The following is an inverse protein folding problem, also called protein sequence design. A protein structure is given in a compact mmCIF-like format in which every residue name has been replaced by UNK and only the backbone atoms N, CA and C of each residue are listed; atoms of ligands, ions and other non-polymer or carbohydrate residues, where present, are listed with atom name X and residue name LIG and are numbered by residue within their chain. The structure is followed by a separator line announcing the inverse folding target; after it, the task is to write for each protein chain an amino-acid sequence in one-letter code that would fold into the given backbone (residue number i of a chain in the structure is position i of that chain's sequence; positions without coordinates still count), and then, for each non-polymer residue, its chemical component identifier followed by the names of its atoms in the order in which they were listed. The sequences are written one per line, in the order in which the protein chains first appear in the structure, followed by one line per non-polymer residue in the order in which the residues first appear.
data_IF_286966128700
#
_entry.id   IF_286966128700
#
_cell.length_a   1.000
_cell.length_b   1.000
_cell.length_c   1.000
_cell.angle_alpha   90.00
_cell.angle_beta   90.00
_cell.angle_gamma   90.00
#
_symmetry.space_group_name_H-M   'P 1'
#
loop_
_entity.id
_entity.type
_entity.pdbx_description
1 polymer ?
#
# COMPACT_ATOMS: atom_id res chain seq x y z
N UNK A 1 -34.73 -27.89 -7.54
CA UNK A 1 -33.97 -27.25 -8.96
C UNK A 1 -33.06 -26.99 -8.93
N UNK A 2 -31.67 -27.44 -8.63
CA UNK A 2 -30.36 -27.18 -8.57
C UNK A 2 -29.65 -26.10 -9.64
N UNK A 3 -29.70 -25.00 -8.93
CA UNK A 3 -29.02 -24.12 -10.03
C UNK A 3 -27.72 -24.04 -9.83
N UNK A 4 -27.00 -24.73 -10.36
CA UNK A 4 -25.46 -25.20 -10.46
C UNK A 4 -25.24 -23.56 -10.99
N UNK A 5 -24.67 -22.73 -10.41
CA UNK A 5 -24.81 -21.41 -11.14
C UNK A 5 -22.89 -21.75 -11.31
N UNK A 6 -22.74 -20.93 -12.68
CA UNK A 6 -21.10 -21.70 -12.90
C UNK A 6 -20.24 -20.84 -13.07
N UNK A 7 -19.59 -20.91 -12.07
CA UNK A 7 -18.34 -20.19 -11.68
C UNK A 7 -18.06 -19.55 -13.15
N UNK A 8 -18.33 -17.97 -13.79
CA UNK A 8 -17.32 -17.64 -14.52
C UNK A 8 -16.31 -16.98 -13.97
N UNK A 9 -15.41 -17.48 -15.11
CA UNK A 9 -13.50 -17.30 -15.02
C UNK A 9 -13.70 -15.34 -14.35
N UNK A 10 -12.89 -15.07 -14.04
CA UNK A 10 -12.91 -13.34 -13.42
C UNK A 10 -11.54 -12.96 -13.63
N UNK A 11 -11.11 -13.34 -15.20
CA UNK A 11 -9.94 -12.95 -15.68
C UNK A 11 -9.74 -11.05 -15.10
N UNK A 12 -8.82 -11.25 -14.36
CA UNK A 12 -8.80 -9.74 -13.56
C UNK A 12 -9.69 -9.20 -12.52
N UNK A 13 -10.49 -9.71 -12.41
CA UNK A 13 -11.68 -9.25 -11.66
C UNK A 13 -11.78 -9.81 -10.44
N UNK A 14 -12.31 -9.26 -9.33
CA UNK A 14 -12.60 -10.18 -8.04
C UNK A 14 -13.96 -10.31 -7.40
N UNK A 15 -14.63 -11.58 -7.30
CA UNK A 15 -16.19 -11.49 -6.71
C UNK A 15 -16.06 -11.80 -5.12
N UNK A 16 -16.57 -10.29 -4.32
CA UNK A 16 -16.83 -10.92 -3.37
C UNK A 16 -18.44 -11.66 -3.36
N UNK A 17 -18.39 -12.45 -2.45
CA UNK A 17 -20.01 -13.23 -1.96
C UNK A 17 -20.13 -13.05 -0.49
N UNK A 18 -21.26 -12.51 -0.24
CA UNK A 18 -21.83 -12.52 1.09
C UNK A 18 -23.18 -13.57 1.30
N UNK A 19 -23.17 -14.46 1.77
CA UNK A 19 -24.55 -15.43 1.93
C UNK A 19 -25.67 -14.76 3.24
N UNK A 20 -26.09 -14.40 2.84
CA UNK A 20 -27.56 -13.63 3.68
C UNK A 20 -28.81 -14.52 3.35
N UNK A 21 -29.36 -14.13 4.66
CA UNK A 21 -30.83 -15.20 4.59
C UNK A 21 -32.19 -14.09 4.60
N UNK A 22 -32.37 -14.13 3.42
CA UNK A 22 -33.84 -13.80 2.78
C UNK A 22 -34.78 -13.69 3.91
N UNK A 23 -35.45 -12.24 3.97
CA UNK A 23 -36.25 -11.82 5.05
C UNK A 23 -35.70 -12.37 6.44
N UNK A 24 -34.34 -12.35 6.82
CA UNK A 24 -34.01 -12.35 8.37
C UNK A 24 -32.85 -11.25 8.44
N UNK A 25 -32.19 -11.41 7.69
CA UNK A 25 -30.98 -10.42 7.50
C UNK A 25 -31.36 -9.24 7.10
N UNK A 26 -30.94 -7.77 8.13
CA UNK A 26 -30.90 -7.01 8.04
C UNK A 26 -30.39 -6.15 6.87
N UNK A 27 -30.97 -5.24 6.28
CA UNK A 27 -30.23 -5.14 5.11
C UNK A 27 -29.05 -4.38 5.12
N UNK A 28 -28.98 -3.32 5.85
CA UNK A 28 -27.83 -2.06 6.18
C UNK A 28 -26.85 -2.74 7.09
N UNK A 29 -27.21 -3.90 7.83
CA UNK A 29 -26.07 -4.58 8.30
C UNK A 29 -24.64 -5.54 7.21
N UNK A 30 -25.61 -6.17 5.79
CA UNK A 30 -25.24 -6.79 5.07
C UNK A 30 -24.64 -5.86 4.06
N UNK A 31 -24.91 -5.09 3.94
CA UNK A 31 -24.69 -3.70 3.15
C UNK A 31 -23.50 -2.88 3.46
N UNK A 32 -23.73 -2.60 4.51
CA UNK A 32 -22.68 -1.74 5.67
C UNK A 32 -21.23 -2.77 5.93
N UNK A 33 -21.62 -3.98 6.29
CA UNK A 33 -20.25 -4.98 5.97
C UNK A 33 -19.22 -5.39 4.69
N UNK A 34 -20.06 -5.39 3.76
CA UNK A 34 -20.29 -5.85 2.28
C UNK A 34 -19.05 -4.20 1.63
N UNK A 35 -19.35 -2.93 2.36
CA UNK A 35 -18.52 -1.93 2.15
C UNK A 35 -17.30 -1.84 2.94
N UNK A 36 -17.17 -2.18 4.37
CA UNK A 36 -15.97 -2.50 4.77
C UNK A 36 -14.84 -3.54 4.27
N UNK A 37 -15.74 -4.30 4.24
CA UNK A 37 -14.55 -5.43 3.47
C UNK A 37 -14.07 -5.10 2.22
N UNK A 38 -14.83 -4.34 1.15
CA UNK A 38 -14.74 -3.69 -0.02
C UNK A 38 -13.23 -2.60 0.32
N UNK A 39 -13.49 -1.92 1.20
CA UNK A 39 -12.41 -0.79 1.62
C UNK A 39 -11.15 -1.18 2.28
N UNK A 40 -11.37 -1.93 2.88
CA UNK A 40 -10.23 -2.92 3.75
C UNK A 40 -9.07 -3.57 2.30
N UNK A 41 -10.26 -4.57 1.63
CA UNK A 41 -9.44 -5.26 0.23
C UNK A 41 -8.70 -4.00 -0.56
N UNK A 42 -9.15 -2.51 -0.77
CA UNK A 42 -8.54 -1.70 -1.43
C UNK A 42 -7.46 -1.29 -0.54
N UNK A 43 -7.49 -0.89 0.67
CA UNK A 43 -6.47 -0.82 1.38
C UNK A 43 -5.34 -1.83 1.63
N UNK A 44 -5.55 -3.51 1.44
CA UNK A 44 -4.76 -4.25 0.64
C UNK A 44 -4.32 -3.74 -0.45
N UNK A 45 -4.83 -3.57 -1.42
CA UNK A 45 -4.32 -3.52 -2.70
C UNK A 45 -2.80 -2.23 -3.27
N UNK A 46 -3.22 -1.04 -1.77
CA UNK A 46 -2.80 0.17 -1.72
C UNK A 46 -1.28 -0.24 -1.02
N UNK A 47 -1.68 -1.24 0.01
CA UNK A 47 -0.20 -1.96 0.86
C UNK A 47 0.68 -2.24 -0.32
N UNK A 48 0.00 -3.32 -1.11
CA UNK A 48 0.53 -4.02 -2.12
C UNK A 48 1.42 -3.10 -3.15
N UNK A 49 0.77 -1.67 -3.46
CA UNK A 49 1.14 -0.97 -4.42
C UNK A 49 2.51 0.00 -3.77
N UNK A 50 2.24 0.24 -2.54
CA UNK A 50 3.18 1.44 -1.96
C UNK A 50 4.43 1.52 -2.14
N UNK A 51 4.86 0.52 -2.48
CA UNK A 51 6.17 -0.02 -2.34
C UNK A 51 6.58 0.26 -4.50
N UNK A 52 6.12 0.35 -4.79
CA UNK A 52 6.11 0.37 -6.64
C UNK A 52 5.68 2.08 -6.98
N UNK A 53 4.30 2.68 -6.32
CA UNK A 53 4.37 3.91 -6.63
C UNK A 53 2.88 4.19 -5.66
N UNK A 54 3.60 5.37 -4.50
CA UNK A 54 1.97 5.41 -4.08
C UNK A 54 1.27 6.77 -4.41
N UNK A 55 1.31 7.42 -5.67
CA UNK A 55 0.52 7.76 -6.61
C UNK A 55 -0.75 6.98 -7.54
N UNK A 56 -0.45 5.61 -6.97
CA UNK A 56 -1.00 4.17 -7.74
C UNK A 56 -3.03 4.75 -6.53
N UNK A 57 -3.53 4.68 -7.27
CA UNK A 57 -4.89 4.60 -6.47
C UNK A 57 -5.61 3.62 -6.99
N UNK A 58 -5.69 2.40 -6.42
CA UNK A 58 -6.15 0.91 -6.58
C UNK A 58 -8.20 0.99 -6.33
N UNK A 59 -8.78 1.46 -7.47
CA UNK A 59 -10.25 1.67 -7.15
C UNK A 59 -11.36 0.19 -7.78
N UNK A 60 -12.05 -0.02 -6.77
CA UNK A 60 -12.72 -1.44 -6.95
C UNK A 60 -13.87 -0.49 -7.26
N UNK A 61 -14.77 -1.01 -8.55
CA UNK A 61 -15.85 -0.62 -9.47
C UNK A 61 -16.45 -1.66 -9.75
N UNK A 62 -17.83 -1.25 -8.66
CA UNK A 62 -18.83 -2.53 -9.30
C UNK A 62 -20.16 -2.82 -10.22
N UNK A 63 -19.51 -4.13 -10.96
CA UNK A 63 -19.95 -4.85 -12.25
C UNK A 63 -20.73 -5.45 -11.89
N UNK A 64 -21.78 -6.03 -10.91
CA UNK A 64 -23.09 -6.85 -11.18
C UNK A 64 -22.92 -6.92 -9.70
N UNK A 65 -24.51 -7.29 -9.22
CA UNK A 65 -24.92 -7.48 -8.24
C UNK A 65 -25.90 -8.69 -8.35
N UNK A 66 -25.99 -9.58 -7.91
CA UNK A 66 -26.97 -11.47 -7.58
C UNK A 66 -27.89 -11.07 -6.81
N UNK A 67 -28.92 -12.34 -7.02
CA UNK A 67 -30.15 -12.33 -6.43
C UNK A 67 -29.78 -13.60 -4.95
N UNK A 68 -30.23 -13.91 -4.25
CA UNK A 68 -29.91 -14.97 -3.05
C UNK A 68 -28.57 -14.64 -2.61
N UNK A 69 -27.65 -14.17 -2.32
CA UNK A 69 -26.50 -13.69 -2.22
C UNK A 69 -25.80 -12.74 -2.55
N UNK A 70 -25.71 -11.55 -1.66
CA UNK A 70 -25.15 -10.55 -2.19
C UNK A 70 -23.71 -10.85 -3.03
N UNK A 71 -23.63 -11.00 -4.41
CA UNK A 71 -22.72 -11.47 -4.61
C UNK A 71 -22.22 -9.95 -5.62
N UNK A 72 -20.97 -9.73 -5.63
CA UNK A 72 -20.58 -7.86 -5.57
C UNK A 72 -19.28 -8.24 -6.82
N UNK A 73 -18.98 -8.30 -7.95
CA UNK A 73 -17.96 -8.44 -9.01
C UNK A 73 -17.07 -7.05 -9.12
N UNK A 74 -15.95 -6.79 -8.34
CA UNK A 74 -15.51 -5.91 -8.51
C UNK A 74 -14.26 -6.02 -9.73
N UNK A 75 -14.74 -4.89 -10.45
CA UNK A 75 -12.95 -4.53 -11.87
C UNK A 75 -12.68 -3.60 -10.98
N UNK A 76 -11.35 -4.04 -11.43
CA UNK A 76 -9.82 -2.96 -10.65
C UNK A 76 -9.36 -2.11 -11.57
N UNK A 77 -9.39 -0.86 -10.99
CA UNK A 77 -9.29 0.47 -12.06
C UNK A 77 -7.93 1.14 -11.25
N UNK A 78 -6.89 1.55 -12.26
CA UNK A 78 -5.71 2.27 -11.29
C UNK A 78 -6.45 3.67 -11.56
N UNK A 79 -5.86 4.83 -10.82
CA UNK A 79 -5.85 5.85 -10.59
C UNK A 79 -4.83 6.66 -10.85
N UNK A 80 -4.06 7.56 -11.06
CA UNK A 80 -2.70 8.36 -10.72
C UNK A 80 -1.59 7.81 -11.48
N UNK A 81 -1.59 6.61 -12.49
CA UNK A 81 -0.54 6.42 -13.25
C UNK A 81 0.14 7.52 -13.68
N UNK A 82 1.84 7.84 -13.37
CA UNK A 82 2.24 8.50 -13.82
C UNK A 82 2.75 8.36 -15.78
N UNK A 83 2.43 9.31 -16.65
CA UNK A 83 2.61 9.47 -18.15
C UNK A 83 3.70 8.57 -18.67
N UNK A 84 4.85 8.81 -17.57
CA UNK A 84 6.29 7.60 -18.00
C UNK A 84 6.06 6.03 -17.51
N UNK A 85 5.04 5.51 -17.53
CA UNK A 85 4.83 4.05 -17.14
C UNK A 85 3.19 4.23 -17.89
N UNK A 86 2.51 5.02 -18.62
CA UNK A 86 1.71 4.79 -19.52
C UNK A 86 2.07 4.19 -20.56
N UNK A 87 2.96 4.17 -20.94
CA UNK A 87 3.70 3.77 -22.15
C UNK A 87 3.67 2.19 -22.78
N UNK A 88 3.44 1.49 -21.96
CA UNK A 88 3.17 -0.05 -21.89
C UNK A 88 1.90 -0.65 -21.65
N UNK A 89 1.71 -1.64 -22.39
CA UNK A 89 0.45 -2.44 -22.22
C UNK A 89 0.60 -4.06 -20.67
N UNK A 90 2.11 -4.40 -21.02
CA UNK A 90 2.81 -4.87 -20.22
C UNK A 90 2.83 -4.73 -18.75
N UNK A 91 3.12 -3.63 -18.95
CA UNK A 91 3.28 -2.60 -16.96
C UNK A 91 1.89 -3.06 -16.60
N UNK A 92 0.94 -2.63 -17.40
CA UNK A 92 -0.58 -3.45 -16.53
C UNK A 92 -0.90 -4.41 -16.09
N UNK A 93 -0.23 -5.29 -17.41
CA UNK A 93 -1.23 -6.57 -16.83
C UNK A 93 -0.11 -6.83 -16.17
N UNK A 94 0.98 -6.80 -16.03
CA UNK A 94 1.83 -6.90 -15.22
C UNK A 94 1.41 -6.51 -13.34
N UNK A 95 1.16 -5.57 -13.48
CA UNK A 95 0.82 -5.02 -12.10
C UNK A 95 -0.87 -5.68 -11.86
N UNK A 96 -1.57 -6.09 -12.97
CA UNK A 96 -2.81 -6.42 -12.05
C UNK A 96 -2.87 -7.88 -11.93
N UNK A 97 -2.09 -9.09 -13.00
CA UNK A 97 -1.24 -9.96 -12.33
C UNK A 97 -1.01 -9.92 -11.09
N UNK A 98 0.12 -8.99 -10.47
CA UNK A 98 0.49 -8.73 -9.16
C UNK A 98 -0.85 -8.55 -7.97
N UNK A 99 -1.28 -7.88 -8.08
CA UNK A 99 -2.59 -7.55 -7.68
C UNK A 99 -3.38 -8.56 -6.95
N UNK A 100 -4.27 -9.42 -8.11
CA UNK A 100 -4.57 -10.37 -8.03
C UNK A 100 -4.24 -11.58 -6.58
N UNK A 101 -2.63 -12.02 -7.60
CA UNK A 101 -2.12 -12.86 -6.75
C UNK A 101 -1.26 -12.59 -5.04
N UNK A 102 -1.26 -11.31 -5.46
CA UNK A 102 -0.88 -10.81 -3.62
C UNK A 102 -2.27 -11.06 -3.18
N UNK A 103 -3.00 -10.73 -3.26
CA UNK A 103 -4.59 -10.26 -2.63
C UNK A 103 -4.30 -11.64 -2.71
N UNK A 104 -4.76 -12.56 -2.92
CA UNK A 104 -5.19 -14.12 -3.03
C UNK A 104 -4.43 -15.06 -1.72
N UNK A 105 -3.12 -14.54 -1.94
CA UNK A 105 -1.98 -15.56 -1.31
C UNK A 105 -2.20 -14.76 0.01
N UNK A 106 -2.37 -13.38 0.08
CA UNK A 106 -2.64 -12.86 1.87
C UNK A 106 -3.62 -13.36 2.46
N UNK A 107 -4.80 -13.22 1.23
CA UNK A 107 -6.12 -13.27 1.99
C UNK A 107 -6.51 -14.89 2.23
N UNK A 108 -5.55 -15.56 1.77
CA UNK A 108 -5.60 -17.02 1.83
C UNK A 108 -4.82 -17.54 3.66
N UNK A 109 -4.18 -16.59 4.06
CA UNK A 109 -3.12 -16.42 4.78
C UNK A 109 -3.81 -15.11 5.66
N UNK A 110 -4.81 -15.01 5.83
CA UNK A 110 -5.68 -13.82 6.59
C UNK A 110 -5.51 -13.68 7.77
N UNK A 111 -5.17 -15.12 8.94
CA UNK A 111 -4.77 -15.69 10.46
C UNK A 111 -3.38 -15.23 10.62
N UNK A 112 -2.90 -15.02 9.21
CA UNK A 112 -1.20 -15.30 9.40
C UNK A 112 -0.69 -14.16 10.23
N UNK A 113 0.14 -14.73 11.28
CA UNK A 113 1.37 -13.99 11.52
C UNK A 113 2.38 -13.72 11.43
N UNK A 114 3.24 -12.75 11.98
CA UNK A 114 4.69 -11.79 11.32
C UNK A 114 5.32 -12.91 10.90
N UNK A 115 5.75 -13.99 11.39
CA UNK A 115 6.36 -15.03 10.28
C UNK A 115 6.10 -15.24 8.69
N UNK A 116 4.78 -16.24 8.98
CA UNK A 116 3.65 -15.93 8.14
C UNK A 116 3.47 -15.09 6.60
N UNK A 117 3.44 -14.22 6.82
CA UNK A 117 3.42 -13.12 6.48
C UNK A 117 4.83 -12.86 5.84
N UNK A 118 5.65 -13.00 6.25
CA UNK A 118 7.04 -12.53 5.95
C UNK A 118 7.85 -13.65 4.84
N UNK A 119 7.13 -15.40 4.77
CA UNK A 119 6.82 -16.30 3.83
C UNK A 119 6.05 -15.68 2.80
N UNK A 120 5.26 -15.47 2.90
CA UNK A 120 4.43 -14.80 1.76
C UNK A 120 4.61 -13.97 0.99
N UNK A 121 5.50 -12.94 1.66
CA UNK A 121 6.57 -12.14 0.69
C UNK A 121 7.36 -12.07 0.22
N UNK A 122 8.06 -13.37 0.19
CA UNK A 122 9.40 -13.88 -0.09
C UNK A 122 8.55 -14.77 -1.44
N UNK A 123 7.42 -15.17 -1.09
CA UNK A 123 6.93 -16.01 -2.64
C UNK A 123 6.47 -14.63 -3.11
N UNK A 124 6.22 -13.77 -2.85
CA UNK A 124 5.32 -12.24 -4.19
C UNK A 124 7.24 -11.79 -4.75
N UNK A 125 8.26 -11.79 -4.18
CA UNK A 125 9.30 -11.25 -4.32
C UNK A 125 10.05 -11.85 -6.06
N UNK A 126 10.16 -12.44 -6.42
CA UNK A 126 9.98 -12.58 -7.89
C UNK A 126 9.20 -11.66 -8.56
N UNK A 127 7.94 -11.42 -8.32
CA UNK A 127 6.63 -10.50 -9.25
C UNK A 127 7.11 -9.76 -8.87
N UNK A 128 7.90 -8.99 -7.65
CA UNK A 128 8.03 -7.86 -8.06
C UNK A 128 9.25 -7.53 -8.47
N UNK A 129 9.97 -8.26 -8.55
CA UNK A 129 11.36 -8.41 -9.58
C UNK A 129 11.21 -8.40 -10.68
N UNK A 130 10.54 -8.81 -11.18
CA UNK A 130 10.36 -8.65 -12.70
C UNK A 130 9.39 -8.39 -13.40
N UNK A 131 8.93 -6.96 -12.74
CA UNK A 131 8.40 -5.77 -13.31
C UNK A 131 9.17 -4.99 -14.68
N UNK A 132 8.39 -4.73 -15.21
CA UNK A 132 8.66 -4.23 -16.91
C UNK A 132 9.08 -2.67 -16.59
N UNK A 133 10.56 -2.49 -16.73
CA UNK A 133 11.48 -0.87 -16.78
C UNK A 133 11.06 -0.14 -16.23
N UNK A 134 12.57 0.16 -15.34
CA UNK A 134 13.01 1.30 -14.31
C UNK A 134 13.31 0.57 -13.10
N UNK A 135 14.91 0.31 -13.69
CA UNK A 135 15.87 0.55 -12.72
C UNK A 135 15.34 -0.05 -11.56
N UNK A 136 16.10 -1.48 -11.49
CA UNK A 136 16.35 -2.49 -9.92
C UNK A 136 14.77 -2.97 -9.71
N UNK A 137 14.52 -4.23 -9.29
CA UNK A 137 13.14 -4.51 -9.70
C UNK A 137 12.46 -4.06 -7.86
N UNK A 138 11.54 -4.11 -7.98
CA UNK A 138 10.46 -4.07 -6.98
C UNK A 138 10.92 -4.55 -6.00
N UNK A 139 10.14 -3.97 -4.29
CA UNK A 139 10.11 -5.35 -3.05
C UNK A 139 8.84 -5.32 -2.88
N UNK A 140 8.39 -6.12 -2.33
CA UNK A 140 7.21 -5.97 -1.28
C UNK A 140 7.06 -5.31 -0.53
N UNK A 141 6.03 -4.89 0.17
CA UNK A 141 5.61 -4.28 1.31
C UNK A 141 6.45 -4.72 2.47
N UNK A 142 6.16 -3.76 3.59
CA UNK A 142 6.89 -4.45 4.98
C UNK A 142 5.56 -5.26 5.62
N UNK A 143 6.32 -6.60 6.27
CA UNK A 143 5.36 -7.13 7.17
C UNK A 143 4.46 -6.64 8.09
N UNK A 144 4.47 -5.43 8.85
CA UNK A 144 4.20 -4.47 9.51
C UNK A 144 2.95 -3.89 8.76
N UNK A 145 2.98 -3.48 7.69
CA UNK A 145 2.16 -2.90 6.66
C UNK A 145 0.84 -3.38 6.28
N UNK A 146 1.28 -5.11 5.67
CA UNK A 146 0.56 -6.19 5.31
C UNK A 146 -0.33 -6.60 6.51
N UNK A 147 0.27 -6.91 7.46
CA UNK A 147 -0.28 -7.17 9.05
C UNK A 147 -1.62 -6.07 9.08
N UNK A 148 -1.13 -4.82 9.29
CA UNK A 148 -2.04 -3.70 9.41
C UNK A 148 -3.51 -3.88 8.25
N UNK A 149 -3.18 -4.22 7.09
CA UNK A 149 -4.04 -4.28 6.03
C UNK A 149 -4.95 -5.94 6.44
N UNK A 150 -3.91 -6.52 6.80
CA UNK A 150 -4.91 -7.84 6.84
C UNK A 150 -6.00 -8.17 8.03
N UNK A 151 -5.39 -6.99 9.03
CA UNK A 151 -6.29 -6.43 10.49
C UNK A 151 -7.48 -5.86 10.31
N UNK A 152 -7.63 -5.16 9.00
CA UNK A 152 -8.21 -4.60 8.15
C UNK A 152 -9.62 -4.87 7.94
N UNK A 153 -8.75 -6.09 7.30
CA UNK A 153 -9.57 -7.01 6.45
C UNK A 153 -10.64 -8.02 7.68
N UNK A 154 -9.93 -8.57 8.66
CA UNK A 154 -10.34 -9.13 9.85
C UNK A 154 -11.25 -8.50 10.73
N UNK A 155 -11.23 -7.82 10.97
CA UNK A 155 -12.58 -6.50 11.22
C UNK A 155 -13.45 -6.26 10.75
N UNK A 156 -13.31 -5.90 9.13
CA UNK A 156 -14.22 -5.81 8.27
C UNK A 156 -15.19 -7.13 8.21
N UNK A 157 -14.67 -8.09 8.30
CA UNK A 157 -15.02 -9.79 8.26
C UNK A 157 -16.07 -9.90 9.47
N UNK A 158 -15.60 -9.21 10.50
CA UNK A 158 -16.09 -9.37 12.14
C UNK A 158 -17.39 -8.86 11.80
N UNK A 159 -17.71 -7.63 11.23
CA UNK A 159 -18.63 -6.73 11.11
C UNK A 159 -20.17 -7.99 10.41
N UNK A 160 -19.71 -8.84 9.89
CA UNK A 160 -20.97 -9.81 9.24
C UNK A 160 -20.94 -11.08 9.49
N UNK A 161 -21.36 -10.84 11.40
CA UNK A 161 -21.46 -12.80 12.15
C UNK A 161 -22.58 -13.27 11.27
N UNK A 162 -21.79 -14.50 11.01
CA UNK A 162 -22.90 -15.44 11.03
C UNK A 162 -23.68 -15.99 9.22
N UNK A 163 -22.98 -15.15 8.67
CA UNK A 163 -22.71 -15.01 7.05
C UNK A 163 -21.78 -15.54 6.40
N UNK A 164 -22.03 -16.23 5.37
CA UNK A 164 -20.74 -16.78 5.10
C UNK A 164 -20.09 -16.05 4.16
N UNK A 165 -18.37 -15.73 3.69
CA UNK A 165 -18.57 -14.81 3.24
C UNK A 165 -17.06 -15.40 2.30
N UNK A 166 -16.96 -15.41 1.00
CA UNK A 166 -16.43 -16.00 -0.08
C UNK A 166 -15.60 -15.09 -0.97
N UNK A 167 -14.49 -14.68 -0.91
CA UNK A 167 -13.25 -13.75 -1.87
C UNK A 167 -12.98 -15.32 -3.45
N UNK A 168 -13.94 -15.08 -4.65
CA UNK A 168 -13.30 -15.86 -5.25
C UNK A 168 -12.41 -14.87 -6.55
N UNK A 169 -11.35 -15.66 -6.91
CA UNK A 169 -10.59 -15.01 -7.79
C UNK A 169 -10.56 -15.81 -9.04
N UNK A 170 -9.30 -15.27 -10.00
CA UNK A 170 -9.04 -16.56 -11.51
C UNK A 170 -7.75 -17.48 -10.80
N UNK A 171 -7.77 -17.49 -9.40
CA UNK A 171 -7.33 -18.59 -8.96
C UNK A 171 -7.59 -19.45 -7.83
N UNK A 172 -9.19 -18.96 -7.36
CA UNK A 172 -9.52 -20.10 -6.66
C UNK A 172 -10.67 -18.92 -6.07
N UNK A 173 -10.97 -20.06 -4.89
CA UNK A 173 -11.98 -18.90 -3.75
C UNK A 173 -11.35 -19.07 -2.69
N UNK A 174 -11.44 -17.98 -1.91
CA UNK A 174 -11.28 -18.01 -0.29
C UNK A 174 -12.14 -17.93 0.17
N UNK A 175 -12.06 -18.87 1.45
CA UNK A 175 -13.48 -18.83 2.51
C UNK A 175 -13.05 -17.91 3.41
N UNK A 176 -13.65 -16.41 4.19
CA UNK A 176 -12.95 -15.81 5.01
C UNK A 176 -13.94 -16.61 5.95
N UNK A 177 -13.62 -17.93 7.11
CA UNK A 177 -13.83 -18.12 8.31
C UNK A 177 -14.49 -16.71 9.08
N UNK A 178 -15.69 -17.23 9.72
CA UNK A 178 -16.16 -16.39 11.17
C UNK A 178 -15.11 -16.45 11.87
N UNK A 179 -14.12 -15.72 12.56
CA UNK A 179 -13.30 -15.93 13.47
C UNK A 179 -14.45 -15.47 15.02
N UNK A 180 -14.32 -15.95 16.11
CA UNK A 180 -14.46 -15.89 17.27
C UNK A 180 -13.90 -14.83 18.03
N UNK A 181 -14.34 -13.82 18.33
CA UNK A 181 -13.62 -12.25 18.84
C UNK A 181 -12.40 -12.56 19.93
N UNK A 182 -11.38 -13.09 19.57
CA UNK A 182 -10.01 -13.29 20.21
C UNK A 182 -9.71 -11.85 20.58
N UNK A 183 -9.56 -11.86 21.95
CA UNK A 183 -9.01 -10.75 22.82
C UNK A 183 -7.65 -9.76 21.91
N UNK A 184 -8.01 -8.16 21.81
CA UNK A 184 -6.80 -7.73 20.79
C UNK A 184 -6.01 -8.09 21.26
N UNK A 185 -5.07 -8.50 20.29
CA UNK A 185 -3.36 -8.89 19.94
C UNK A 185 -2.76 -7.51 20.26
N UNK A 186 -2.20 -7.67 21.80
CA UNK A 186 -1.21 -6.68 22.67
C UNK A 186 -0.89 -6.00 21.87
N UNK A 187 -1.23 -4.53 21.00
CA UNK A 187 -0.56 -3.73 20.66
C UNK A 187 0.98 -3.84 20.61
N UNK A 188 1.69 -4.07 19.19
CA UNK A 188 3.17 -4.31 19.30
C UNK A 188 3.94 -3.51 20.31
N UNK A 189 4.73 -3.27 21.85
CA UNK A 189 4.77 -2.52 22.32
C UNK A 189 6.28 -1.99 21.87
N UNK A 190 7.06 -0.97 21.93
CA UNK A 190 8.07 -0.42 21.39
C UNK A 190 9.24 -1.10 22.01
N UNK A 191 10.44 -2.11 21.97
CA UNK A 191 11.14 -2.38 22.69
C UNK A 191 12.25 -1.50 22.67
N UNK A 192 12.90 -1.34 21.32
CA UNK A 192 14.21 -0.79 21.50
C UNK A 192 13.99 0.22 19.96
N UNK A 193 14.94 1.46 20.14
CA UNK A 193 15.02 2.28 19.12
C UNK A 193 16.40 2.13 18.89
N UNK A 194 16.60 2.45 17.75
CA UNK A 194 18.16 2.68 16.77
C UNK A 194 18.52 4.07 15.99
N UNK A 195 19.14 4.74 16.62
CA UNK A 195 19.06 5.91 15.69
C UNK A 195 20.31 5.63 15.07
N UNK A 196 20.40 6.30 13.68
CA UNK A 196 21.28 6.75 12.69
C UNK A 196 21.45 7.79 12.01
N UNK A 197 23.10 7.96 12.33
CA UNK A 197 22.86 9.82 11.58
C UNK A 197 23.99 9.52 10.87
N UNK A 198 24.03 10.55 9.98
CA UNK A 198 24.96 10.70 8.66
C UNK A 198 25.04 11.81 7.43
N UNK A 199 25.81 11.93 6.91
CA UNK A 199 25.75 13.48 5.36
C UNK A 199 25.45 12.76 4.19
N UNK A 200 24.47 13.05 3.81
CA UNK A 200 23.79 12.50 2.43
C UNK A 200 23.26 13.64 1.41
N UNK A 201 23.31 13.73 0.28
CA UNK A 201 22.19 14.29 -0.57
C UNK A 201 20.69 13.69 -1.17
N UNK A 202 19.89 14.69 -0.98
CA UNK A 202 18.63 14.61 -1.07
C UNK A 202 18.22 15.01 -2.40
N UNK A 203 17.60 14.67 -3.29
CA UNK A 203 17.03 15.26 -4.37
C UNK A 203 15.35 15.56 -4.36
N UNK A 204 15.02 17.05 -4.23
CA UNK A 204 13.80 17.15 -3.91
C UNK A 204 12.98 16.68 -5.22
N UNK A 205 11.90 15.91 -5.07
CA UNK A 205 10.85 15.94 -5.64
C UNK A 205 9.63 16.79 -5.14
N UNK A 206 8.82 17.33 -4.37
CA UNK A 206 8.28 18.58 -3.59
C UNK A 206 8.17 18.61 -2.20
N UNK A 207 8.38 19.90 -2.18
CA UNK A 207 8.38 20.76 -1.00
C UNK A 207 7.02 20.70 -0.38
N UNK A 208 6.60 20.42 0.44
CA UNK A 208 5.43 20.57 1.65
C UNK A 208 5.58 22.25 2.15
N UNK A 209 5.03 22.88 2.03
CA UNK A 209 5.21 24.41 2.20
C UNK A 209 4.41 24.81 3.72
N UNK A 210 3.44 23.62 4.29
CA UNK A 210 2.89 24.20 5.85
C UNK A 210 3.57 23.16 7.11
N UNK A 211 4.28 23.88 7.82
CA UNK A 211 4.67 23.65 8.85
C UNK A 211 6.01 22.45 9.02
N UNK A 212 5.52 21.66 9.80
CA UNK A 212 6.31 20.29 10.10
C UNK A 212 5.90 19.50 9.54
N UNK A 213 5.85 19.32 8.19
CA UNK A 213 5.33 18.63 7.19
C UNK A 213 6.51 17.91 6.19
N UNK A 214 6.12 16.63 5.93
CA UNK A 214 6.86 15.85 5.23
C UNK A 214 7.31 16.39 3.83
N UNK A 215 8.61 16.76 3.83
CA UNK A 215 9.26 16.92 2.27
C UNK A 215 9.03 15.72 1.32
N UNK A 216 8.91 15.37 0.28
CA UNK A 216 8.88 14.21 -0.26
C UNK A 216 10.85 14.31 -1.27
N UNK A 217 11.51 13.57 -0.93
CA UNK A 217 13.08 13.58 -1.39
C UNK A 217 12.96 12.20 -2.45
N UNK A 218 14.14 12.00 -3.03
CA UNK A 218 14.50 10.74 -3.84
C UNK A 218 15.93 10.67 -3.64
N UNK A 219 15.98 9.30 -2.77
CA UNK A 219 16.90 8.55 -2.24
C UNK A 219 17.23 7.15 -2.47
N UNK A 220 18.05 6.86 -3.15
CA UNK A 220 18.19 5.29 -4.04
C UNK A 220 17.30 5.43 -5.15
N UNK A 221 16.60 6.65 -6.27
CA UNK A 221 15.87 6.28 -6.87
C UNK A 221 14.28 6.13 -6.39
N UNK A 222 14.11 6.10 -4.98
CA UNK A 222 12.86 6.03 -4.78
C UNK A 222 12.38 7.35 -4.10
N UNK A 223 11.34 7.62 -3.73
CA UNK A 223 10.90 8.84 -3.33
C UNK A 223 10.43 8.72 -2.12
N UNK A 224 10.66 9.45 -1.18
CA UNK A 224 10.79 9.23 0.62
C UNK A 224 10.25 10.31 0.73
N UNK A 225 9.74 9.81 1.67
CA UNK A 225 9.17 11.54 2.82
C UNK A 225 9.63 11.36 3.76
N UNK A 226 10.60 12.91 4.03
CA UNK A 226 11.13 12.91 5.52
C UNK A 226 10.52 13.95 6.10
N UNK A 227 11.25 14.29 7.57
CA UNK A 227 10.87 15.49 8.31
C UNK A 227 11.76 16.61 8.19
N UNK A 228 11.84 17.81 8.16
CA UNK A 228 12.75 18.94 7.83
C UNK A 228 12.88 19.71 9.69
N UNK A 229 13.34 19.20 10.08
CA UNK A 229 13.88 19.03 11.70
C UNK A 229 14.74 20.59 11.70
N UNK A 230 15.28 21.04 10.65
CA UNK A 230 16.13 22.09 10.42
C UNK A 230 15.55 23.49 10.31
N UNK A 231 15.03 24.05 11.86
CA UNK A 231 14.08 25.19 12.04
C UNK A 231 14.74 26.69 11.23
N UNK A 232 15.64 27.10 11.86
CA UNK A 232 16.55 27.71 11.27
C UNK A 232 16.06 27.90 9.68
N UNK A 233 16.85 27.04 9.00
CA UNK A 233 16.36 26.97 7.47
C UNK A 233 15.34 27.17 7.21
N UNK A 234 13.98 26.30 7.90
CA UNK A 234 12.84 26.31 7.18
C UNK A 234 12.27 27.36 7.83
N UNK A 235 12.85 28.52 8.60
CA UNK A 235 12.31 29.94 8.83
C UNK A 235 12.47 30.76 7.16
N UNK A 236 14.31 30.95 7.10
CA UNK A 236 14.97 31.50 6.17
C UNK A 236 14.00 30.76 4.60
N UNK A 237 13.93 30.02 4.15
CA UNK A 237 12.84 29.28 3.38
C UNK A 237 11.42 29.84 3.10
N UNK A 238 10.37 29.99 4.40
CA UNK A 238 9.57 30.67 4.41
C UNK A 238 9.44 31.96 3.90
N UNK A 239 10.60 32.14 4.10
CA UNK A 239 11.09 34.00 4.00
C UNK A 239 11.47 34.35 2.48
N UNK A 240 11.16 33.18 1.55
CA UNK A 240 12.47 33.24 0.26
C UNK A 240 13.43 33.49 0.38
N UNK A 241 14.39 32.94 1.04
CA UNK A 241 15.67 33.60 1.15
C UNK A 241 16.48 32.28 0.62
N UNK A 242 16.09 31.30 0.21
CA UNK A 242 16.83 29.91 -0.54
C UNK A 242 15.28 29.73 -1.29
N UNK A 243 15.59 30.17 -2.52
CA UNK A 243 15.06 29.33 -3.70
C UNK A 243 14.92 27.84 -3.78
N UNK A 244 14.08 27.45 -3.79
CA UNK A 244 14.27 25.52 -3.91
C UNK A 244 13.20 25.49 -5.03
N UNK A 245 13.55 24.16 -6.16
CA UNK A 245 12.82 23.60 -7.09
C UNK A 245 12.70 22.57 -7.42
N UNK A 246 11.84 21.62 -7.81
CA UNK A 246 11.98 20.00 -8.13
C UNK A 246 12.80 19.79 -8.94
N UNK A 247 13.82 19.39 -8.26
CA UNK A 247 15.07 18.91 -9.22
C UNK A 247 16.41 19.11 -8.12
N UNK A 248 16.43 20.34 -7.67
CA UNK A 248 17.46 20.12 -6.67
C UNK A 248 17.86 19.43 -5.95
N UNK A 249 19.36 19.52 -4.96
CA UNK A 249 20.01 18.17 -4.40
C UNK A 249 20.02 19.32 -3.32
N UNK A 250 19.49 18.26 -1.51
CA UNK A 250 20.19 19.43 -0.41
C UNK A 250 21.39 18.51 -0.04
N UNK A 251 22.39 18.69 0.08
CA UNK A 251 23.06 18.40 1.37
C UNK A 251 22.75 18.46 2.52
N UNK A 252 22.46 17.06 3.26
CA UNK A 252 22.12 17.29 4.73
C UNK A 252 22.49 16.53 5.32
N UNK A 253 22.64 16.72 7.19
CA UNK A 253 23.15 15.69 8.38
C UNK A 253 21.61 15.50 8.42
N UNK A 254 21.32 14.09 8.26
CA UNK A 254 20.77 12.87 8.44
C UNK A 254 20.52 12.42 9.70
N UNK A 255 18.55 12.27 10.52
CA UNK A 255 19.02 11.43 11.71
C UNK A 255 17.72 10.14 11.05
N UNK A 256 17.72 9.27 11.43
CA UNK A 256 16.93 7.71 10.80
C UNK A 256 17.23 7.32 11.98
N UNK A 257 15.23 7.24 12.57
CA UNK A 257 15.38 6.46 13.97
C UNK A 257 14.21 5.33 13.61
N UNK A 258 14.71 3.82 13.55
CA UNK A 258 14.27 2.79 13.45
C UNK A 258 13.87 2.11 14.92
N UNK A 259 12.72 1.89 15.22
CA UNK A 259 11.89 1.69 16.90
C UNK A 259 11.54 -0.17 15.81
N UNK A 260 11.85 -0.91 16.97
CA UNK A 260 11.41 -2.47 16.66
C UNK A 260 10.62 -2.82 18.29
N UNK A 261 9.82 -3.75 17.54
CA UNK A 261 8.91 -4.72 18.75
C UNK A 261 10.39 -5.31 19.56
N UNK A 262 9.72 -6.43 20.47
CA UNK A 262 10.03 -7.23 21.41
C UNK A 262 10.97 -8.56 20.67
N UNK A 263 10.35 -9.17 19.70
CA UNK A 263 10.59 -9.49 18.19
C UNK A 263 11.86 -9.29 17.42
N UNK A 264 12.38 -8.23 17.69
CA UNK A 264 12.86 -7.46 16.75
C UNK A 264 12.66 -6.78 15.37
N UNK A 265 11.15 -7.08 15.16
CA UNK A 265 10.77 -6.40 14.26
C UNK A 265 10.36 -4.69 13.79
N UNK A 266 11.27 -4.30 12.83
CA UNK A 266 10.91 -2.97 12.67
C UNK A 266 9.25 -2.31 12.59
N UNK A 267 8.68 -1.95 13.54
CA UNK A 267 8.26 -1.59 13.64
C UNK A 267 7.92 0.22 13.10
N UNK A 268 8.69 0.74 12.84
CA UNK A 268 8.33 2.26 12.17
C UNK A 268 10.08 2.41 12.09
N UNK A 269 10.14 3.02 10.80
CA UNK A 269 11.40 4.06 10.00
C UNK A 269 10.99 5.17 10.25
N UNK A 270 11.60 6.32 10.39
CA UNK A 270 11.27 8.05 10.32
C UNK A 270 12.52 8.18 10.02
N UNK A 271 12.53 9.56 8.85
CA UNK A 271 13.89 9.86 8.47
C UNK A 271 13.71 11.69 8.66
N UNK A 272 14.52 11.83 9.23
CA UNK A 272 14.72 13.56 9.57
C UNK A 272 16.10 14.68 9.21
N UNK A 273 15.89 15.34 8.43
CA UNK A 273 17.42 16.34 8.31
C UNK A 273 16.92 17.43 9.71
N UNK A 274 18.05 17.45 10.10
CA UNK A 274 18.60 17.62 11.01
C UNK A 274 19.04 19.20 10.40
N UNK A 275 20.14 19.10 9.46
CA UNK A 275 21.14 20.41 9.54
C UNK A 275 21.10 19.91 7.63
N UNK A 276 20.88 21.50 7.21
CA UNK A 276 21.04 21.19 5.24
C UNK A 276 22.15 21.92 5.30
N UNK A 277 23.03 21.47 4.76
CA UNK A 277 24.95 22.57 4.37
C UNK A 277 24.94 22.87 3.46
N UNK A 278 23.72 22.44 2.45
CA UNK A 278 24.31 23.10 1.14
C UNK A 278 22.94 22.75 0.07
N UNK A 279 22.56 23.84 -1.02
CA UNK A 279 21.56 23.56 -2.00
C UNK A 279 22.74 23.35 -3.58
N UNK A 280 22.35 22.45 -4.08
CA UNK A 280 23.33 21.76 -5.56
C UNK A 280 21.72 22.40 -6.49
N UNK A 281 22.23 23.07 -7.49
CA UNK A 281 21.28 22.80 -8.36
C UNK A 281 21.49 22.25 -9.58
N UNK A 282 20.71 21.22 -10.44
CA UNK A 282 21.25 20.66 -11.56
C UNK A 282 22.07 21.53 -12.40
N UNK A 283 23.14 21.40 -13.21
CA UNK A 283 23.55 21.85 -14.43
C UNK A 283 22.37 22.70 -15.31
N UNK A 284 22.36 23.65 -15.70
CA UNK A 284 21.27 24.26 -16.89
C UNK A 284 21.65 23.24 -18.25
N UNK A 285 20.42 22.67 -18.66
CA UNK A 285 20.50 21.96 -19.57
C UNK A 285 20.80 22.84 -21.04
N UNK A 286 21.33 23.02 -20.93
CA UNK A 286 21.63 23.98 -22.59
C UNK A 286 20.86 22.85 -24.00
N UNK A 287 19.78 24.08 -24.19
CA UNK A 287 19.14 22.98 -25.38
C UNK A 287 19.69 22.83 -26.28
N UNK A 288 19.95 21.51 -26.60
CA UNK A 288 20.54 20.99 -28.06
C UNK A 288 20.18 21.87 -29.41
N UNK A 289 20.90 22.17 -30.32
CA UNK A 289 20.13 23.05 -31.25
C UNK A 289 19.91 22.51 -32.16
N UNK A 290 18.66 22.52 -32.12
CA UNK A 290 17.65 21.14 -33.67
C UNK A 290 18.58 21.25 -34.64
#
# INVERSE_FOLDING_TARGET
MERILESQTIEGEIGLVIEYKPGKSEAIQVLAGAMQLIDAMDKLDHCLLSSIDSSLEPVSILNDVAHSSLKIILARALRGVPDEHLSSLEWKKWLGSLLVHGKHLLLQKLDADAPEISRTLDQLEPQYRDAPVGLVGYQPPRVSEVQTALDGVRQARVALPQVGVTVQTELGDIVMEEQAQESPVADPTPHSVRTNTGVEFFKIKSTDMLGQSQWQVMRNGKTIKVSMLHRTWLEQYQKRQHQILPGDSLECRYEETVTYDTDQNEMERSLAIVEVLRILSPPAQTSLPM
#
